data_IF_832814079994
#
_entry.id   IF_832814079994
#
_cell.length_a   1.000
_cell.length_b   1.000
_cell.length_c   1.000
_cell.angle_alpha   90.00
_cell.angle_beta   90.00
_cell.angle_gamma   90.00
#
_symmetry.space_group_name_H-M   'P 1'
#
loop_
_entity.id
_entity.type
_entity.pdbx_description
1 polymer ?
#
# COMPACT_ATOMS: atom_id res chain seq x y z
N UNK A 1 -28.26 1.88 -36.54
CA UNK A 1 -27.94 0.99 -35.86
C UNK A 1 -26.48 0.95 -35.21
N UNK A 2 -26.05 1.19 -34.50
CA UNK A 2 -25.07 1.18 -33.45
C UNK A 2 -24.48 -0.02 -33.69
N UNK A 3 -23.35 -0.73 -34.22
CA UNK A 3 -22.50 -1.47 -34.32
C UNK A 3 -21.53 -1.92 -33.31
N UNK A 4 -21.65 -2.39 -32.12
CA UNK A 4 -20.94 -3.08 -30.77
C UNK A 4 -19.70 -4.41 -31.36
N UNK A 5 -18.40 -3.42 -31.04
CA UNK A 5 -17.50 -3.78 -31.27
C UNK A 5 -16.91 -4.68 -30.03
N UNK A 6 -16.65 -6.08 -30.13
CA UNK A 6 -16.26 -6.97 -28.99
C UNK A 6 -14.23 -6.36 -28.85
N UNK A 7 -14.27 -5.54 -27.57
CA UNK A 7 -12.86 -4.93 -27.30
C UNK A 7 -12.33 -6.01 -25.97
N UNK A 8 -11.18 -6.61 -26.58
CA UNK A 8 -10.44 -7.47 -25.51
C UNK A 8 -9.10 -7.06 -24.96
N UNK A 9 -9.19 -6.19 -24.12
CA UNK A 9 -7.63 -5.70 -23.48
C UNK A 9 -7.00 -6.35 -21.98
N UNK A 10 -5.84 -6.68 -22.26
CA UNK A 10 -5.41 -7.31 -20.97
C UNK A 10 -5.02 -6.29 -20.13
N UNK A 11 -5.96 -6.15 -19.05
CA UNK A 11 -5.65 -5.37 -17.60
C UNK A 11 -4.60 -5.94 -16.72
N UNK A 12 -3.57 -5.40 -16.20
CA UNK A 12 -2.67 -5.55 -15.28
C UNK A 12 -2.40 -4.95 -14.38
N UNK A 13 -2.59 -5.27 -13.14
CA UNK A 13 -2.45 -4.03 -11.83
C UNK A 13 -0.72 -3.80 -12.31
N UNK A 14 -0.29 -2.99 -12.01
CA UNK A 14 1.25 -2.05 -11.93
C UNK A 14 1.90 -2.62 -11.37
N UNK A 15 1.55 -3.00 -9.77
CA UNK A 15 1.79 -3.58 -8.38
C UNK A 15 0.91 -4.94 -7.81
N UNK A 16 1.19 -5.56 -7.48
CA UNK A 16 1.13 -6.72 -6.35
C UNK A 16 -0.29 -5.92 -6.01
N UNK A 17 -1.29 -6.64 -6.40
CA UNK A 17 -3.14 -6.34 -5.45
C UNK A 17 -3.81 -7.71 -5.71
N UNK A 18 -4.80 -6.95 -4.70
CA UNK A 18 -6.12 -7.83 -5.03
C UNK A 18 -7.32 -7.29 -6.10
N UNK A 19 -7.98 -8.64 -6.49
CA UNK A 19 -8.11 -8.84 -7.93
C UNK A 19 -10.02 -9.52 -7.30
N UNK A 20 -10.73 -8.44 -7.24
CA UNK A 20 -12.30 -8.42 -6.46
C UNK A 20 -13.27 -9.11 -7.29
N UNK A 21 -13.30 -9.44 -8.38
CA UNK A 21 -13.57 -10.18 -9.19
C UNK A 21 -13.23 -11.24 -9.85
N UNK A 22 -14.46 -12.46 -10.99
CA UNK A 22 -13.80 -14.00 -11.09
C UNK A 22 -14.19 -13.98 -12.45
N UNK A 23 -13.57 -15.29 -13.09
CA UNK A 23 -13.92 -15.49 -14.19
C UNK A 23 -14.78 -15.46 -14.71
N UNK A 24 -15.77 -15.14 -15.60
CA UNK A 24 -17.25 -14.99 -15.98
C UNK A 24 -18.26 -14.11 -15.53
N UNK A 25 -17.47 -13.32 -14.04
CA UNK A 25 -18.55 -11.93 -13.57
C UNK A 25 -18.85 -11.19 -15.06
N UNK A 26 -20.21 -10.27 -15.29
CA UNK A 26 -20.56 -9.33 -15.50
C UNK A 26 -20.12 -8.16 -14.61
N UNK A 27 -19.42 -7.11 -15.63
CA UNK A 27 -19.01 -5.88 -15.05
C UNK A 27 -19.59 -4.27 -15.80
N UNK A 28 -19.47 -3.50 -15.36
CA UNK A 28 -19.99 -2.38 -15.60
C UNK A 28 -18.75 -1.84 -16.19
N UNK A 29 -18.51 -0.03 -16.47
CA UNK A 29 -17.84 0.30 -17.35
C UNK A 29 -16.46 1.11 -16.28
N UNK A 30 -17.50 1.06 -14.99
CA UNK A 30 -16.81 1.80 -13.70
C UNK A 30 -16.99 0.86 -12.56
N UNK A 31 -16.64 -0.53 -12.30
CA UNK A 31 -16.69 -1.51 -11.68
C UNK A 31 -15.24 -1.81 -11.56
N UNK A 32 -15.28 -1.54 -9.70
CA UNK A 32 -13.34 -1.61 -9.66
C UNK A 32 -13.45 -3.25 -9.93
N UNK A 33 -12.65 -3.81 -10.63
CA UNK A 33 -12.19 -5.35 -10.72
C UNK A 33 -11.32 -5.99 -10.68
N UNK A 34 -10.05 -5.07 -9.64
CA UNK A 34 -8.82 -4.84 -9.11
C UNK A 34 -8.64 -3.91 -8.65
N UNK A 35 -7.72 -4.06 -7.57
CA UNK A 35 -7.44 -2.17 -6.59
C UNK A 35 -6.31 -3.37 -6.24
N UNK A 36 -4.78 -2.06 -5.75
CA UNK A 36 -3.54 -2.01 -5.34
C UNK A 36 -3.24 -0.95 -4.00
N UNK A 37 -3.31 -2.04 -2.78
CA UNK A 37 -3.32 -0.73 -1.63
C UNK A 37 -1.44 -0.46 -1.85
N UNK A 38 -1.19 0.35 -2.22
CA UNK A 38 0.37 1.40 -2.12
C UNK A 38 0.03 1.87 -1.29
N UNK A 39 0.96 0.98 0.14
CA UNK A 39 1.45 1.18 1.28
C UNK A 39 2.31 2.91 1.04
N UNK A 40 1.60 4.24 1.39
CA UNK A 40 1.59 5.29 1.04
C UNK A 40 3.12 6.09 1.38
N UNK A 41 3.34 7.22 1.13
CA UNK A 41 4.70 7.89 1.52
C UNK A 41 5.71 7.06 3.04
N UNK A 42 6.12 6.57 2.47
CA UNK A 42 7.38 6.15 3.44
C UNK A 42 8.67 7.47 3.63
N UNK A 43 8.36 7.56 5.15
CA UNK A 43 9.11 8.76 5.70
C UNK A 43 10.20 7.86 6.54
N UNK A 44 11.22 8.09 5.90
CA UNK A 44 12.26 7.54 7.26
C UNK A 44 12.76 8.20 8.01
N UNK A 45 12.58 7.91 9.19
CA UNK A 45 13.42 8.18 10.18
C UNK A 45 14.34 7.76 10.99
N UNK A 46 15.78 8.93 10.98
CA UNK A 46 16.82 8.09 11.40
C UNK A 46 17.21 8.44 12.92
N UNK A 47 16.41 7.54 13.41
CA UNK A 47 16.28 7.83 15.06
C UNK A 47 17.47 7.41 15.78
N UNK A 48 18.81 6.96 14.99
CA UNK A 48 20.13 6.56 15.88
C UNK A 48 20.74 8.29 16.27
N UNK A 49 20.69 9.16 14.71
CA UNK A 49 20.93 10.75 14.84
C UNK A 49 19.89 10.94 15.56
N UNK A 50 18.80 10.87 15.98
CA UNK A 50 18.01 11.59 16.66
C UNK A 50 18.12 12.03 18.48
N UNK A 51 18.37 10.48 18.57
CA UNK A 51 18.43 10.22 19.72
C UNK A 51 19.86 10.11 20.12
N UNK A 52 21.29 10.06 19.62
CA UNK A 52 22.48 9.92 19.61
C UNK A 52 22.89 8.86 20.37
N UNK A 53 22.35 8.05 19.64
CA UNK A 53 22.42 6.32 20.04
C UNK A 53 23.15 5.66 18.79
N UNK A 54 23.73 4.37 19.07
CA UNK A 54 24.57 3.60 18.27
C UNK A 54 23.31 2.48 17.74
N UNK A 55 23.27 2.45 16.40
CA UNK A 55 21.75 1.68 15.68
C UNK A 55 21.30 0.38 16.50
N UNK A 56 22.49 -0.22 17.18
CA UNK A 56 22.07 -1.45 18.07
C UNK A 56 21.26 -0.87 19.20
N UNK A 57 21.65 0.12 19.73
CA UNK A 57 20.97 0.33 20.92
C UNK A 57 19.23 1.10 20.92
N UNK A 58 18.93 1.82 19.96
CA UNK A 58 17.77 2.46 18.90
C UNK A 58 16.81 1.51 19.63
N UNK A 59 16.57 0.02 19.32
CA UNK A 59 15.55 -0.93 19.57
C UNK A 59 14.92 -1.16 21.12
N UNK A 60 16.19 -0.93 21.84
CA UNK A 60 15.80 -1.30 23.20
C UNK A 60 14.92 -0.07 24.06
N UNK A 61 15.69 1.08 23.38
CA UNK A 61 14.95 2.67 23.47
C UNK A 61 13.66 2.85 23.24
N UNK A 62 13.50 2.48 21.77
CA UNK A 62 12.07 2.75 21.80
C UNK A 62 10.64 2.50 22.96
N UNK A 63 9.83 3.78 22.22
CA UNK A 63 8.59 3.13 22.83
C UNK A 63 7.55 2.16 22.42
N UNK A 64 7.90 2.37 20.78
CA UNK A 64 6.93 1.73 20.21
C UNK A 64 7.45 0.48 19.40
N UNK A 65 6.80 -0.78 19.35
CA UNK A 65 7.23 -1.78 18.63
C UNK A 65 6.74 -2.13 16.58
N UNK A 66 7.56 -2.35 16.17
CA UNK A 66 7.50 -3.21 14.79
C UNK A 66 6.28 -3.64 14.75
N UNK A 67 5.23 -2.66 13.88
CA UNK A 67 3.51 -2.52 13.46
C UNK A 67 2.83 -2.07 14.86
N UNK A 68 3.15 -1.09 15.37
CA UNK A 68 2.26 -0.12 16.05
C UNK A 68 2.31 1.31 15.55
N UNK A 69 0.87 1.23 15.19
CA UNK A 69 0.50 2.90 15.00
C UNK A 69 0.94 4.11 15.77
N UNK A 70 1.72 5.04 15.24
CA UNK A 70 1.98 5.80 15.34
C UNK A 70 1.60 7.63 14.88
N UNK A 71 1.09 8.44 15.85
CA UNK A 71 0.61 9.29 15.05
C UNK A 71 1.46 10.80 15.14
N UNK A 72 1.68 12.06 14.56
CA UNK A 72 2.44 12.80 14.71
C UNK A 72 2.89 13.80 15.63
N UNK A 73 3.67 14.15 16.13
CA UNK A 73 4.38 14.34 17.48
C UNK A 73 3.85 13.73 18.43
N UNK A 74 4.11 12.34 18.06
CA UNK A 74 4.00 11.34 19.55
C UNK A 74 5.39 11.01 19.41
N UNK A 75 5.75 10.91 20.76
CA UNK A 75 7.29 9.67 20.99
C UNK A 75 7.18 8.41 20.51
N UNK A 76 8.43 8.14 19.65
CA UNK A 76 8.58 6.83 19.54
C UNK A 76 9.48 5.76 20.02
#
# INVERSE_FOLDING_TARGET
MTRHKKHRIMRRLPIAGDVQVKVGDTVAADDIVAETNLPGDVHPVNLANSMSLPPADVVGCMLKSEGDAIALNEPL
#
